data_IF_951877924892
#
_entry.id   IF_951877924892
#
_cell.length_a   1.000
_cell.length_b   1.000
_cell.length_c   1.000
_cell.angle_alpha   90.00
_cell.angle_beta   90.00
_cell.angle_gamma   90.00
#
_symmetry.space_group_name_H-M   'P 1'
#
loop_
_entity.id
_entity.type
_entity.pdbx_description
1 polymer ?
#
# COMPACT_ATOMS: atom_id res chain seq x y z
N UNK A 1 -24.68 -6.71 19.20
CA UNK A 1 -23.26 -6.51 18.52
C UNK A 1 -22.20 -7.16 19.98
N UNK A 2 -21.59 -7.97 19.55
CA UNK A 2 -20.15 -8.21 20.32
C UNK A 2 -19.52 -7.07 20.60
N UNK A 3 -18.51 -6.20 21.77
CA UNK A 3 -17.64 -5.81 21.83
C UNK A 3 -16.66 -6.14 21.18
N UNK A 4 -16.12 -7.02 20.14
CA UNK A 4 -14.80 -7.14 19.98
C UNK A 4 -13.31 -6.18 20.55
N UNK A 5 -14.03 -5.24 21.05
CA UNK A 5 -12.58 -4.36 22.10
C UNK A 5 -11.98 -4.91 23.08
N UNK A 6 -10.54 -5.39 22.90
CA UNK A 6 -9.57 -5.87 23.52
C UNK A 6 -9.55 -4.97 25.01
N UNK A 7 -9.11 -5.37 25.74
CA UNK A 7 -9.12 -4.70 27.32
C UNK A 7 -7.74 -3.84 27.22
N UNK A 8 -7.31 -3.12 27.81
CA UNK A 8 -5.92 -2.39 27.92
C UNK A 8 -4.88 -3.21 28.19
N UNK A 9 -5.21 -4.20 29.09
CA UNK A 9 -4.14 -5.27 29.45
C UNK A 9 -3.57 -6.48 28.44
N UNK A 10 -5.48 -6.60 27.59
CA UNK A 10 -4.56 -7.29 26.62
C UNK A 10 -4.68 -7.12 25.29
N UNK A 11 -4.69 -5.58 25.05
CA UNK A 11 -3.92 -4.58 23.82
C UNK A 11 -2.41 -4.48 24.22
N UNK A 12 -2.13 -4.83 25.63
CA UNK A 12 -0.62 -4.73 25.84
C UNK A 12 0.22 -5.99 25.39
N UNK A 13 -0.56 -6.75 25.90
CA UNK A 13 -0.46 -8.36 25.11
C UNK A 13 0.08 -8.56 23.83
N UNK A 14 -0.70 -7.98 23.13
CA UNK A 14 -0.81 -8.19 21.91
C UNK A 14 0.41 -6.67 21.17
N UNK A 15 0.58 -6.36 22.15
CA UNK A 15 1.60 -5.18 22.00
C UNK A 15 2.73 -5.54 21.89
N UNK A 16 3.28 -6.36 22.86
CA UNK A 16 4.22 -7.25 23.61
C UNK A 16 4.61 -8.34 22.80
N UNK A 17 3.30 -9.47 21.97
CA UNK A 17 3.82 -10.15 21.02
C UNK A 17 4.37 -9.63 19.86
N UNK A 18 4.00 -8.22 19.22
CA UNK A 18 3.86 -8.00 18.16
C UNK A 18 5.61 -7.26 18.04
N UNK A 19 6.01 -7.14 19.24
CA UNK A 19 7.67 -6.40 19.59
C UNK A 19 8.61 -8.40 19.54
N UNK A 20 7.48 -8.92 19.97
CA UNK A 20 8.80 -9.92 20.14
C UNK A 20 8.65 -10.96 18.86
N UNK A 21 7.79 -10.75 18.03
CA UNK A 21 8.01 -11.33 16.55
C UNK A 21 8.53 -10.22 15.02
N UNK A 22 8.65 -9.05 15.68
CA UNK A 22 8.94 -8.27 15.30
C UNK A 22 9.72 -8.65 13.55
N UNK A 23 10.49 -9.19 13.89
CA UNK A 23 11.79 -9.78 12.78
C UNK A 23 11.46 -10.62 11.75
N UNK A 24 10.08 -11.50 12.49
CA UNK A 24 9.24 -12.71 12.15
C UNK A 24 8.57 -12.14 10.94
N UNK A 25 8.19 -10.88 11.40
CA UNK A 25 6.69 -10.07 10.77
C UNK A 25 7.58 -9.78 9.56
N UNK A 26 8.30 -8.81 9.95
CA UNK A 26 9.31 -8.09 8.51
C UNK A 26 9.67 -8.91 7.56
N UNK A 27 9.99 -10.26 8.01
CA UNK A 27 10.58 -11.08 6.84
C UNK A 27 9.56 -11.86 6.24
N UNK A 28 7.62 -11.63 6.79
CA UNK A 28 6.74 -11.86 6.13
C UNK A 28 6.53 -13.29 6.30
N UNK A 29 7.01 -13.97 7.49
CA UNK A 29 6.78 -15.12 7.97
C UNK A 29 4.89 -15.06 8.76
N UNK A 30 4.57 -13.91 9.45
CA UNK A 30 3.20 -13.86 9.61
C UNK A 30 2.54 -12.73 9.04
N UNK A 31 1.53 -12.97 8.31
CA UNK A 31 0.41 -12.30 8.08
C UNK A 31 -0.93 -11.36 8.82
N UNK A 32 -1.25 -10.24 8.64
CA UNK A 32 -1.87 -9.55 9.77
C UNK A 32 -3.19 -10.70 10.20
N UNK A 33 -3.75 -11.47 9.39
CA UNK A 33 -4.43 -12.64 9.63
C UNK A 33 -3.99 -13.90 10.75
N UNK A 34 -3.22 -14.22 9.95
CA UNK A 34 -2.45 -15.48 10.75
C UNK A 34 -1.74 -15.18 12.02
N UNK A 35 -1.47 -13.86 12.00
CA UNK A 35 -1.05 -13.16 13.63
C UNK A 35 -2.20 -13.10 14.44
N UNK A 36 -2.93 -12.88 13.71
CA UNK A 36 -4.39 -12.22 15.05
C UNK A 36 -5.17 -13.52 15.11
N UNK A 37 -4.91 -14.54 14.39
CA UNK A 37 -5.26 -16.22 15.00
C UNK A 37 -4.36 -16.66 15.73
N UNK A 38 -2.67 -16.54 16.01
CA UNK A 38 -2.25 -16.60 16.86
C UNK A 38 -2.57 -16.19 18.14
N UNK A 39 -2.45 -14.90 18.13
CA UNK A 39 -3.17 -13.80 19.10
C UNK A 39 -4.62 -14.65 20.14
N UNK A 40 -5.36 -14.91 18.79
CA UNK A 40 -6.67 -15.15 19.09
C UNK A 40 -6.63 -16.42 20.04
N UNK A 41 -5.45 -17.72 19.92
CA UNK A 41 -4.87 -18.70 20.63
C UNK A 41 -4.16 -18.87 21.86
N UNK A 42 -3.79 -17.44 22.44
CA UNK A 42 -2.81 -17.12 23.37
C UNK A 42 -3.64 -16.31 24.33
N UNK A 43 -5.03 -15.86 23.76
CA UNK A 43 -5.74 -14.79 24.93
C UNK A 43 -7.25 -15.67 24.75
N UNK A 44 -7.15 -17.04 24.47
CA UNK A 44 -8.82 -17.52 24.14
C UNK A 44 -9.65 -17.09 24.18
N UNK A 45 -9.61 -15.68 23.73
CA UNK A 45 -11.15 -14.74 22.98
C UNK A 45 -10.72 -14.50 21.29
N UNK A 46 -11.61 -14.10 20.51
CA UNK A 46 -11.90 -13.50 19.72
C UNK A 46 -10.87 -12.19 19.46
N UNK A 47 -10.07 -12.36 17.96
CA UNK A 47 -8.78 -11.41 17.98
C UNK A 47 -9.20 -10.98 16.31
N UNK A 48 -9.75 -9.89 15.99
CA UNK A 48 -10.01 -8.99 15.02
C UNK A 48 -8.61 -9.00 14.06
N UNK A 49 -8.79 -8.54 13.01
CA UNK A 49 -7.74 -7.94 12.21
C UNK A 49 -7.93 -6.49 12.94
N UNK A 50 -8.66 -6.07 12.78
CA UNK A 50 -9.22 -4.50 13.38
C UNK A 50 -8.00 -4.23 14.56
N UNK A 51 -7.93 -5.69 15.65
CA UNK A 51 -7.20 -5.04 17.24
C UNK A 51 -5.75 -5.13 16.59
N UNK A 52 -5.25 -5.86 15.76
CA UNK A 52 -3.76 -5.59 15.04
C UNK A 52 -3.25 -4.92 14.40
N UNK A 53 -4.25 -4.19 13.54
CA UNK A 53 -4.05 -3.03 12.96
C UNK A 53 -3.56 -1.99 13.95
N UNK A 54 -4.80 -1.59 14.89
CA UNK A 54 -4.27 -1.02 15.83
C UNK A 54 -3.07 -1.26 16.50
N UNK A 55 -3.10 -2.07 17.27
CA UNK A 55 -1.93 -2.07 18.23
C UNK A 55 -0.85 -2.04 17.43
N UNK A 56 -0.29 -2.45 16.22
CA UNK A 56 1.08 -2.12 15.06
C UNK A 56 1.13 -0.67 14.70
N UNK A 57 -0.04 0.17 14.76
CA UNK A 57 0.21 1.51 15.47
C UNK A 57 0.83 2.31 16.44
N UNK A 58 0.37 1.59 17.50
CA UNK A 58 1.19 1.64 19.03
C UNK A 58 2.70 1.40 19.17
N UNK A 59 3.08 0.54 18.16
CA UNK A 59 4.23 -0.50 18.34
C UNK A 59 5.18 0.12 17.26
N UNK A 60 5.90 1.19 17.26
CA UNK A 60 7.04 1.79 16.01
C UNK A 60 7.52 0.45 15.71
N UNK A 61 8.19 1.01 14.59
CA UNK A 61 9.00 -0.26 13.91
C UNK A 61 8.40 -1.58 13.28
N UNK A 62 7.25 -1.71 13.35
CA UNK A 62 6.63 -3.44 13.46
C UNK A 62 5.74 -2.76 11.81
N UNK A 63 5.89 -3.70 10.80
CA UNK A 63 5.08 -3.34 9.93
C UNK A 63 4.86 -4.58 9.07
N UNK A 64 4.06 -5.36 8.60
CA UNK A 64 3.59 -6.22 8.24
C UNK A 64 3.64 -6.19 6.30
N UNK A 65 4.57 -6.68 6.38
CA UNK A 65 4.47 -6.85 4.55
C UNK A 65 3.34 -6.88 3.90
N UNK A 66 2.68 -6.31 3.41
CA UNK A 66 1.42 -6.16 2.64
C UNK A 66 1.58 -7.53 1.54
N UNK A 67 0.57 -8.07 1.74
CA UNK A 67 0.95 -9.35 1.05
C UNK A 67 0.37 -9.26 -0.41
N UNK A 68 1.12 -9.69 -1.37
CA UNK A 68 0.92 -9.37 -2.55
C UNK A 68 -0.27 -9.51 -3.10
N UNK A 69 -0.84 -8.61 -3.33
CA UNK A 69 -2.26 -8.13 -4.03
C UNK A 69 -2.90 -7.19 -2.84
N UNK A 70 -2.64 -6.77 -1.41
CA UNK A 70 -3.33 -5.91 -1.04
C UNK A 70 -3.49 -4.79 -1.73
N UNK A 71 -4.19 -4.00 -2.43
CA UNK A 71 -4.31 -3.02 -3.43
C UNK A 71 -3.74 -1.42 -2.65
N UNK A 72 -2.39 -1.32 -2.92
CA UNK A 72 -2.26 -0.03 -2.86
C UNK A 72 -3.39 0.87 -2.94
N UNK A 73 -3.88 1.37 -1.66
CA UNK A 73 -4.64 2.67 -2.70
C UNK A 73 -4.78 3.40 -3.21
N UNK A 74 -5.83 3.08 -4.66
CA UNK A 74 -5.70 3.28 -5.85
C UNK A 74 -5.26 4.64 -6.04
N UNK A 75 -5.78 5.31 -5.44
CA UNK A 75 -5.65 7.22 -5.17
C UNK A 75 -3.92 7.44 -4.77
N UNK A 76 -3.47 7.10 -4.15
CA UNK A 76 -1.94 6.83 -4.01
C UNK A 76 -0.95 6.42 -5.04
N UNK A 77 -1.22 5.40 -5.75
CA UNK A 77 -0.63 4.78 -7.54
C UNK A 77 -1.53 5.92 -8.53
N UNK A 78 -3.04 6.72 -8.27
CA UNK A 78 -3.35 7.51 -9.29
C UNK A 78 -2.29 8.67 -8.96
N UNK A 79 -2.31 9.37 -7.85
CA UNK A 79 -0.68 10.40 -7.53
C UNK A 79 0.34 9.86 -7.97
N UNK A 80 0.95 8.99 -7.79
CA UNK A 80 2.41 8.66 -8.43
C UNK A 80 2.18 9.08 -9.79
N UNK A 81 0.87 8.61 -10.25
CA UNK A 81 0.89 8.59 -12.23
C UNK A 81 1.28 9.97 -12.41
N UNK A 82 -0.03 10.84 -11.70
CA UNK A 82 -0.25 11.82 -11.94
C UNK A 82 1.78 12.78 -12.07
N UNK A 83 2.08 12.69 -10.63
CA UNK A 83 3.65 12.93 -10.72
C UNK A 83 3.88 12.80 -11.90
N UNK A 84 4.60 11.27 -12.62
CA UNK A 84 5.06 10.80 -13.35
C UNK A 84 4.56 11.16 -14.72
N UNK A 85 3.21 12.03 -15.18
CA UNK A 85 3.01 12.32 -16.19
C UNK A 85 3.89 14.01 -16.13
N UNK A 86 3.36 14.97 -15.04
CA UNK A 86 3.77 15.83 -14.74
C UNK A 86 5.49 16.17 -15.70
N UNK A 87 6.45 15.07 -14.83
CA UNK A 87 7.76 15.04 -14.58
C UNK A 87 8.00 15.07 -16.29
N UNK A 88 7.46 14.11 -16.94
CA UNK A 88 7.40 13.54 -18.13
C UNK A 88 7.10 14.82 -19.05
N UNK A 89 6.23 15.55 -18.88
CA UNK A 89 5.30 17.08 -19.73
C UNK A 89 7.17 18.00 -19.80
N UNK A 90 7.24 18.32 -18.02
CA UNK A 90 8.77 18.63 -17.85
C UNK A 90 9.59 18.41 -18.83
N UNK A 91 10.22 17.30 -19.02
CA UNK A 91 11.13 16.90 -19.42
C UNK A 91 11.10 16.35 -20.62
N UNK A 92 9.59 16.99 -21.26
CA UNK A 92 9.64 16.44 -23.08
C UNK A 92 9.50 18.20 -23.26
N UNK A 93 9.14 18.82 -22.12
CA UNK A 93 9.35 20.53 -22.83
C UNK A 93 11.11 20.87 -22.83
N UNK A 94 11.65 20.70 -21.63
CA UNK A 94 12.95 21.06 -21.41
C UNK A 94 13.86 20.15 -22.87
N UNK A 95 13.71 18.99 -22.91
CA UNK A 95 14.33 18.71 -24.65
C UNK A 95 13.72 19.73 -25.71
N UNK A 96 13.07 19.84 -25.52
CA UNK A 96 12.00 20.72 -26.83
C UNK A 96 13.00 21.81 -26.84
N UNK A 97 13.05 22.78 -26.00
CA UNK A 97 13.94 23.82 -25.79
C UNK A 97 15.31 23.89 -25.87
N UNK A 98 15.83 22.73 -25.27
CA UNK A 98 17.39 22.26 -25.89
C UNK A 98 17.64 21.46 -27.03
N UNK A 99 16.85 21.75 -27.85
CA UNK A 99 16.83 21.28 -29.32
C UNK A 99 17.35 19.62 -29.07
N UNK A 100 16.95 19.02 -28.26
CA UNK A 100 16.90 17.25 -28.01
C UNK A 100 15.64 16.46 -28.36
N UNK A 101 16.39 15.50 -29.17
CA UNK A 101 15.52 14.69 -29.59
C UNK A 101 14.33 13.86 -28.56
N UNK A 102 12.69 14.28 -28.54
CA UNK A 102 11.74 13.60 -27.13
C UNK A 102 11.19 12.34 -28.08
N UNK A 103 11.71 11.10 -27.13
CA UNK A 103 11.19 10.09 -27.47
C UNK A 103 9.57 10.06 -27.30
N UNK A 104 9.29 8.81 -28.54
CA UNK A 104 8.19 8.65 -28.58
C UNK A 104 7.61 8.27 -27.18
N UNK A 105 7.92 7.64 -26.74
CA UNK A 105 7.39 6.72 -24.91
C UNK A 105 7.57 7.80 -23.85
N UNK A 106 8.59 8.94 -24.33
CA UNK A 106 8.46 10.29 -23.40
C UNK A 106 7.20 10.82 -23.58
N UNK A 107 6.65 11.13 -25.01
CA UNK A 107 5.47 12.06 -25.36
C UNK A 107 3.96 10.66 -25.14
N UNK A 108 4.11 10.06 -25.11
CA UNK A 108 3.06 8.62 -24.93
C UNK A 108 2.86 8.94 -23.03
N UNK A 109 4.09 9.43 -22.68
CA UNK A 109 3.84 8.97 -21.44
C UNK A 109 3.50 10.56 -20.70
N UNK A 110 3.75 11.53 -21.36
CA UNK A 110 3.59 13.04 -20.94
C UNK A 110 1.60 13.52 -21.17
N UNK A 111 1.39 12.43 -22.25
CA UNK A 111 0.07 12.66 -22.87
C UNK A 111 -0.91 11.74 -21.98
N UNK A 112 -0.81 11.14 -21.16
CA UNK A 112 -1.23 10.04 -20.54
C UNK A 112 -2.46 10.76 -19.71
N UNK A 113 -3.68 10.68 -20.19
CA UNK A 113 -5.15 10.99 -19.39
C UNK A 113 -5.57 9.81 -18.76
N UNK A 114 -6.41 9.86 -17.68
CA UNK A 114 -6.64 8.45 -16.99
C UNK A 114 -8.22 7.64 -17.80
N UNK A 115 -8.31 8.78 -18.68
CA UNK A 115 -9.66 8.63 -19.66
C UNK A 115 -9.33 7.89 -20.95
N UNK A 116 -9.36 6.49 -21.40
CA UNK A 116 -9.03 6.09 -22.42
C UNK A 116 -10.59 5.84 -22.78
N UNK A 117 -11.00 7.00 -23.56
CA UNK A 117 -11.93 6.70 -24.84
C UNK A 117 -10.72 6.19 -25.86
N UNK A 118 -10.86 4.72 -26.78
CA UNK A 118 -10.29 4.03 -27.78
C UNK A 118 -10.43 4.98 -28.65
N UNK A 119 -10.17 5.62 -28.97
CA UNK A 119 -10.48 5.95 -30.63
C UNK A 119 -9.97 5.01 -31.76
N UNK A 120 -10.65 3.87 -31.86
CA UNK A 120 -10.96 3.00 -33.12
C UNK A 120 -11.10 4.01 -34.47
N UNK A 121 -10.56 5.04 -34.50
CA UNK A 121 -11.03 5.40 -35.95
C UNK A 121 -10.39 4.45 -37.10
N UNK A 122 -11.59 3.07 -37.13
CA UNK A 122 -11.70 2.46 -38.63
C UNK A 122 -11.61 3.50 -39.59
N UNK A 123 -10.60 3.75 -40.31
CA UNK A 123 -10.95 4.56 -42.08
C UNK A 123 -11.48 3.08 -42.52
N UNK A 124 -12.35 3.25 -43.34
CA UNK A 124 -13.22 2.46 -44.50
C UNK A 124 -14.57 3.66 -44.60
#
# INVERSE_FOLDING_TARGET
MLKNCLSRKECRIVEDLLVDHAEEIKVGKWSVKSFASYVEGRLKRPVTIGNISGAVKAVDGVQFTATRGQAKSTKSLRQVQAVICLLAKELAQLKGELGMTVSPTLLAISNYSENGESGDKKES
#
